data_IF_506723552635
#
_entry.id   IF_506723552635
#
_cell.length_a   1.000
_cell.length_b   1.000
_cell.length_c   1.000
_cell.angle_alpha   90.00
_cell.angle_beta   90.00
_cell.angle_gamma   90.00
#
_symmetry.space_group_name_H-M   'P 1'
#
loop_
_entity.id
_entity.type
_entity.pdbx_description
1 polymer ?
#
# COMPACT_ATOMS: atom_id res chain seq x y z
N UNK A 1 -4.03 4.46 16.75
CA UNK A 1 -3.01 4.98 15.30
C UNK A 1 -4.24 5.34 14.43
N UNK A 2 -4.00 6.21 13.93
CA UNK A 2 -4.46 6.55 12.73
C UNK A 2 -3.44 6.10 11.37
N UNK A 3 -4.27 5.87 10.08
CA UNK A 3 -3.63 5.65 9.39
C UNK A 3 -2.56 6.52 8.48
N UNK A 4 -3.09 7.62 8.60
CA UNK A 4 -1.80 8.87 8.33
C UNK A 4 -0.76 8.25 9.42
N UNK A 5 -0.55 8.72 10.44
CA UNK A 5 0.41 8.17 11.26
C UNK A 5 1.52 6.62 11.07
N UNK A 6 0.30 5.34 10.82
CA UNK A 6 0.86 4.71 10.55
C UNK A 6 1.82 4.28 9.05
N UNK A 7 0.99 5.28 7.79
CA UNK A 7 1.86 5.27 6.77
C UNK A 7 3.20 5.93 7.30
N UNK A 8 3.08 7.64 8.20
CA UNK A 8 4.81 8.22 8.19
C UNK A 8 5.43 7.13 8.78
N UNK A 9 5.24 5.79 9.80
CA UNK A 9 5.84 5.50 10.44
C UNK A 9 6.68 4.12 9.60
N UNK A 10 5.70 3.54 8.39
CA UNK A 10 6.39 3.03 7.56
C UNK A 10 7.81 3.53 6.42
N UNK A 11 7.05 5.00 6.12
CA UNK A 11 8.15 5.24 5.07
C UNK A 11 9.31 6.07 5.84
N UNK A 12 9.28 5.97 6.97
CA UNK A 12 10.55 6.31 8.31
C UNK A 12 11.32 4.83 8.28
N UNK A 13 10.98 3.93 8.57
CA UNK A 13 11.09 2.29 8.60
C UNK A 13 11.65 2.23 7.39
N UNK A 14 11.02 2.48 6.05
CA UNK A 14 11.76 2.54 4.62
C UNK A 14 12.88 3.34 4.51
N UNK A 15 12.90 4.75 5.05
CA UNK A 15 14.16 5.76 5.09
C UNK A 15 15.40 4.80 6.12
N UNK A 16 15.05 4.33 7.29
CA UNK A 16 16.24 4.01 7.84
C UNK A 16 17.00 2.90 7.90
N UNK A 17 16.79 1.81 6.64
CA UNK A 17 16.80 0.38 6.28
C UNK A 17 17.59 0.83 5.12
N UNK A 18 19.23 0.36 5.21
CA UNK A 18 20.13 1.04 4.27
C UNK A 18 20.30 -0.34 3.80
N UNK A 19 19.66 -1.70 3.22
CA UNK A 19 19.70 -2.62 2.48
C UNK A 19 18.61 -2.41 1.53
N UNK A 20 17.63 -1.19 1.90
CA UNK A 20 16.67 -1.09 0.83
C UNK A 20 17.24 -0.62 -0.82
N UNK A 21 16.90 -0.63 -2.07
CA UNK A 21 17.30 0.30 -2.90
C UNK A 21 17.25 1.84 -2.77
N UNK A 22 17.65 2.96 -3.61
CA UNK A 22 17.39 3.71 -3.13
C UNK A 22 15.70 4.91 -4.00
N UNK A 23 16.12 4.58 -5.22
CA UNK A 23 14.39 4.21 -5.70
C UNK A 23 13.35 3.77 -5.01
N UNK A 24 13.35 2.88 -4.14
CA UNK A 24 12.23 2.49 -3.32
C UNK A 24 12.03 3.27 -1.95
N UNK A 25 13.08 3.63 -1.28
CA UNK A 25 13.11 4.35 -0.27
C UNK A 25 12.84 6.11 -0.61
N UNK A 26 12.89 6.40 -1.63
CA UNK A 26 12.82 7.81 -1.88
C UNK A 26 11.24 7.71 -2.21
N UNK A 27 10.82 6.82 -2.85
CA UNK A 27 9.87 7.39 -3.46
C UNK A 27 8.57 7.42 -2.79
N UNK A 28 7.72 8.32 -3.52
CA UNK A 28 6.65 9.27 -3.34
C UNK A 28 5.20 8.78 -2.72
N UNK A 29 5.25 7.66 -1.63
CA UNK A 29 4.27 6.52 -0.92
C UNK A 29 3.08 7.57 -0.22
N UNK A 30 2.29 7.73 -0.69
CA UNK A 30 0.95 8.91 -0.20
C UNK A 30 -0.35 8.17 0.49
N UNK A 31 -0.41 6.74 0.05
CA UNK A 31 -2.09 5.79 -0.37
C UNK A 31 -1.32 4.83 -0.01
N UNK A 32 -2.38 4.15 0.78
CA UNK A 32 -2.40 2.57 1.48
C UNK A 32 -3.54 2.09 0.84
N UNK A 33 -3.78 0.93 0.75
CA UNK A 33 -4.21 -0.25 0.43
C UNK A 33 -4.56 -1.61 0.83
N UNK A 34 -5.97 -1.94 1.33
CA UNK A 34 -5.61 -3.64 1.96
C UNK A 34 -5.50 -4.58 1.03
N UNK A 35 -5.04 -5.07 0.78
CA UNK A 35 -4.54 -6.23 -0.39
C UNK A 35 -5.31 -7.51 0.24
N UNK A 36 -4.96 -7.91 1.83
CA UNK A 36 -5.37 -9.58 2.11
C UNK A 36 -6.02 -9.16 3.61
N UNK A 37 -6.98 -9.79 4.15
CA UNK A 37 -7.70 -9.50 5.36
C UNK A 37 -6.97 -11.17 6.64
N UNK A 38 -6.80 -11.26 7.19
CA UNK A 38 -6.76 -12.34 7.99
C UNK A 38 -7.72 -13.45 7.47
N UNK A 39 -7.12 -14.66 7.37
CA UNK A 39 -8.18 -15.65 6.89
C UNK A 39 -8.86 -15.66 5.86
N UNK A 40 -8.95 -14.74 4.92
CA UNK A 40 -9.12 -14.94 3.53
C UNK A 40 -8.02 -15.96 2.43
N UNK A 41 -8.38 -15.55 1.23
CA UNK A 41 -7.48 -16.05 0.11
C UNK A 41 -6.53 -15.28 -0.27
N UNK A 42 -5.02 -15.45 0.31
CA UNK A 42 -3.89 -14.94 -0.94
C UNK A 42 -4.18 -14.35 -1.88
N UNK A 43 -4.03 -13.82 -2.81
CA UNK A 43 -3.59 -13.75 -4.03
C UNK A 43 -2.30 -13.71 -4.31
N UNK A 44 -1.88 -14.78 -5.24
CA UNK A 44 -0.29 -14.93 -5.65
C UNK A 44 -0.18 -13.92 -6.70
N UNK A 45 -0.96 -12.96 -6.66
CA UNK A 45 -0.24 -11.69 -8.09
C UNK A 45 0.54 -10.85 -7.50
N UNK A 46 2.17 -10.85 -7.40
CA UNK A 46 2.99 -9.63 -7.20
C UNK A 46 3.01 -7.97 -7.74
N UNK A 47 1.90 -7.56 -8.44
CA UNK A 47 1.15 -6.36 -8.12
C UNK A 47 -0.12 -6.18 -7.77
N UNK A 48 -0.52 -5.02 -7.24
CA UNK A 48 -0.76 -4.24 -6.41
C UNK A 48 -2.78 -5.13 -6.99
N UNK A 49 -3.45 -5.20 -6.55
CA UNK A 49 -4.91 -5.19 -7.19
C UNK A 49 -5.46 -3.75 -7.56
N UNK A 50 -6.02 -4.04 -8.40
CA UNK A 50 -7.18 -2.81 -8.89
C UNK A 50 -8.69 -2.96 -9.00
N UNK A 51 -8.83 -3.91 -8.31
CA UNK A 51 -10.63 -4.26 -7.52
C UNK A 51 -10.60 -3.97 -6.38
N UNK A 52 -12.12 -3.23 -6.34
CA UNK A 52 -13.05 -2.87 -4.97
C UNK A 52 -11.88 -1.55 -4.36
N UNK A 53 -11.39 -1.03 -4.98
CA UNK A 53 -10.65 0.69 -4.47
C UNK A 53 -11.61 1.16 -3.21
N UNK A 54 -12.87 1.32 -3.85
CA UNK A 54 -13.55 1.93 -2.69
C UNK A 54 -13.94 1.68 -1.26
N UNK A 55 -13.73 0.16 -0.99
CA UNK A 55 -13.73 -0.27 0.11
C UNK A 55 -12.31 -0.71 0.69
N UNK A 56 -11.30 -0.89 0.01
CA UNK A 56 -9.81 -1.31 0.48
C UNK A 56 -8.84 0.21 0.16
N UNK A 57 -9.40 0.80 -0.74
CA UNK A 57 -8.30 2.30 0.16
C UNK A 57 -8.42 3.06 1.00
N UNK A 58 -7.76 2.69 1.73
CA UNK A 58 -7.74 3.70 3.12
C UNK A 58 -7.78 5.15 3.08
N UNK A 59 -8.46 5.64 4.08
CA UNK A 59 -8.79 6.89 4.41
C UNK A 59 -7.62 7.26 5.02
N UNK A 60 -7.12 8.81 4.89
CA UNK A 60 -5.90 9.43 5.62
C UNK A 60 -6.27 9.07 7.22
N UNK A 61 -7.58 10.07 7.73
CA UNK A 61 -7.80 10.30 9.00
C UNK A 61 -8.83 8.86 9.78
N UNK A 62 -8.32 7.79 9.36
CA UNK A 62 -9.44 6.65 10.02
C UNK A 62 -8.65 5.54 10.69
N UNK A 63 -9.18 5.22 11.74
CA UNK A 63 -8.12 4.53 13.05
C UNK A 63 -7.74 3.62 12.23
N UNK A 64 -6.89 2.55 12.07
CA UNK A 64 -6.18 0.81 11.12
C UNK A 64 -7.45 0.25 11.65
N UNK A 65 -7.77 0.03 12.96
CA UNK A 65 -9.20 -0.78 13.51
C UNK A 65 -10.41 -0.99 12.55
N UNK A 66 -10.64 0.25 12.42
CA UNK A 66 -12.13 0.53 11.82
C UNK A 66 -11.52 0.42 10.44
N UNK A 67 -10.68 0.44 9.80
CA UNK A 67 -10.27 0.30 8.13
C UNK A 67 -10.27 -1.57 8.31
N UNK A 68 -10.13 -2.56 9.06
CA UNK A 68 -9.95 -3.71 8.89
C UNK A 68 -8.65 -4.67 9.26
N UNK A 69 -7.85 -3.43 9.74
CA UNK A 69 -6.22 -3.68 9.73
C UNK A 69 -6.34 -4.45 11.07
N UNK A 70 -5.45 -6.31 10.80
CA UNK A 70 -5.63 -6.81 11.95
C UNK A 70 -4.41 -7.48 11.77
N UNK A 71 -4.33 -8.65 12.64
CA UNK A 71 -2.73 -9.47 13.04
C UNK A 71 -2.72 -10.04 11.22
N UNK A 72 -1.91 -10.50 10.56
CA UNK A 72 -1.66 -11.23 9.36
C UNK A 72 -2.65 -10.58 8.19
N UNK A 73 -2.85 -9.09 8.45
CA UNK A 73 -3.21 -8.61 7.11
C UNK A 73 -1.86 -8.24 6.03
N UNK A 74 -2.17 -8.20 4.96
CA UNK A 74 -1.08 -7.35 3.71
C UNK A 74 -1.72 -6.14 3.11
N UNK A 75 -0.91 -5.08 3.65
CA UNK A 75 -0.98 -4.00 3.46
C UNK A 75 0.11 -3.48 2.16
N UNK A 76 -0.73 -2.49 1.06
CA UNK A 76 -0.07 -2.03 -0.22
C UNK A 76 0.49 -0.55 0.13
N UNK A 77 1.48 0.04 -0.10
CA UNK A 77 1.98 1.34 -0.12
C UNK A 77 2.34 1.77 -1.36
N UNK A 78 1.82 2.54 -1.76
CA UNK A 78 1.43 3.14 -3.24
C UNK A 78 1.60 4.88 -3.12
N UNK A 79 2.25 5.60 -4.09
CA UNK A 79 1.44 6.97 -4.78
C UNK A 79 0.48 6.59 -5.46
N UNK A 80 -0.76 7.38 -5.10
CA UNK A 80 -2.15 7.75 -5.70
C UNK A 80 -2.31 7.67 -7.59
N UNK A 81 -1.14 8.66 -7.66
CA UNK A 81 -1.50 9.22 -8.83
C UNK A 81 -0.87 8.12 -10.01
N UNK A 82 0.18 7.40 -9.60
CA UNK A 82 1.06 6.19 -10.42
C UNK A 82 0.34 5.12 -10.43
N UNK A 83 -0.94 4.86 -9.34
CA UNK A 83 -1.46 3.86 -9.26
C UNK A 83 -2.77 3.91 -10.53
N UNK A 84 -3.38 5.56 -10.36
CA UNK A 84 -4.23 5.93 -11.45
C UNK A 84 -4.18 5.55 -12.68
N UNK A 85 -2.54 5.60 -13.32
CA UNK A 85 -1.82 5.85 -14.40
C UNK A 85 -1.66 4.41 -14.51
N UNK A 86 -1.39 3.54 -13.98
CA UNK A 86 -1.30 1.98 -13.64
C UNK A 86 -2.47 0.98 -14.15
N UNK A 87 -3.56 1.24 -13.07
CA UNK A 87 -4.88 1.18 -13.85
C UNK A 87 -5.32 1.70 -14.57
N UNK A 88 -5.28 2.99 -15.58
CA UNK A 88 -5.58 3.33 -17.08
C UNK A 88 -4.93 2.40 -17.87
N UNK A 89 -3.93 2.04 -18.02
CA UNK A 89 -2.69 1.32 -19.22
C UNK A 89 -2.20 0.72 -17.92
N UNK A 90 -2.11 -0.63 -17.72
CA UNK A 90 -1.75 -1.68 -16.95
C UNK A 90 -0.39 -2.10 -17.52
N UNK A 91 0.64 -0.97 -18.31
CA UNK A 91 1.67 -2.18 -19.34
C UNK A 91 2.85 -2.58 -18.43
N UNK A 92 3.20 -3.23 -18.12
CA UNK A 92 4.64 -3.70 -17.45
C UNK A 92 5.65 -3.13 -18.23
N UNK A 93 6.34 -2.09 -17.48
CA UNK A 93 7.49 -1.68 -18.83
C UNK A 93 8.71 -2.05 -17.41
N UNK A 94 9.45 -3.24 -17.57
CA UNK A 94 10.70 -3.34 -16.71
C UNK A 94 11.63 -2.60 -18.07
N UNK A 95 12.12 -1.19 -17.86
CA UNK A 95 13.18 -0.62 -18.03
C UNK A 95 14.30 -0.79 -17.21
#
# INVERSE_FOLDING_TARGET
MKTDEFLALAIETLKSKSNIPTPIRNYNYNTMKLEHKAHKYKANNPLINTENDEELILSKDALLKNCGIDCECDISFFNREDYQKFKENPTYKLE
#
